data_IF_187271671165
#
_entry.id   IF_187271671165
#
_cell.length_a   1.000
_cell.length_b   1.000
_cell.length_c   1.000
_cell.angle_alpha   90.00
_cell.angle_beta   90.00
_cell.angle_gamma   90.00
#
_symmetry.space_group_name_H-M   'P 1'
#
loop_
_entity.id
_entity.type
_entity.pdbx_description
1 polymer ?
#
# COMPACT_ATOMS: atom_id res chain seq x y z
N UNK A 1 -12.64 4.64 22.55
CA UNK A 1 -13.69 4.08 21.58
C UNK A 1 -13.76 2.90 22.16
N UNK A 2 -15.38 2.51 21.77
CA UNK A 2 -16.07 1.37 21.63
C UNK A 2 -15.78 0.85 20.31
N UNK A 3 -15.24 -0.41 20.18
CA UNK A 3 -15.81 -1.44 19.17
C UNK A 3 -16.48 -2.67 19.00
N UNK A 4 -17.78 -2.86 18.74
CA UNK A 4 -18.62 -4.17 18.71
C UNK A 4 -18.19 -5.02 18.41
N UNK A 5 -18.14 -6.26 19.39
CA UNK A 5 -17.86 -7.62 18.47
C UNK A 5 -18.73 -7.93 17.23
N UNK A 6 -17.82 -7.93 16.03
CA UNK A 6 -18.50 -8.71 15.00
C UNK A 6 -19.11 -7.52 14.12
N UNK A 7 -19.06 -6.19 14.74
CA UNK A 7 -19.65 -5.09 13.68
C UNK A 7 -18.56 -4.68 12.72
N UNK A 8 -19.01 -3.74 11.77
CA UNK A 8 -17.83 -3.54 10.89
C UNK A 8 -17.08 -2.04 11.78
N UNK A 9 -15.94 -1.82 11.28
CA UNK A 9 -14.77 -0.97 11.68
C UNK A 9 -15.47 0.18 11.82
N UNK A 10 -15.49 1.54 12.71
CA UNK A 10 -15.37 2.65 11.89
C UNK A 10 -14.24 2.92 11.16
N UNK A 11 -14.57 4.00 10.19
CA UNK A 11 -13.63 4.52 9.60
C UNK A 11 -12.47 5.75 10.17
N UNK A 12 -11.91 5.26 10.93
CA UNK A 12 -11.10 5.99 12.06
C UNK A 12 -9.49 5.56 11.63
N UNK A 13 -9.52 5.68 10.15
CA UNK A 13 -7.88 5.86 9.79
C UNK A 13 -7.29 6.85 10.40
N UNK A 14 -6.88 8.13 9.86
CA UNK A 14 -6.46 9.34 10.54
C UNK A 14 -6.24 9.16 12.00
N UNK A 15 -7.23 8.49 13.11
CA UNK A 15 -6.38 8.29 14.16
C UNK A 15 -5.85 7.36 14.14
N UNK A 16 -5.90 6.08 13.57
CA UNK A 16 -5.08 5.40 13.73
C UNK A 16 -3.51 5.21 13.11
N UNK A 17 -3.82 6.50 12.05
CA UNK A 17 -2.05 6.81 11.33
C UNK A 17 -1.56 7.39 12.47
N UNK A 18 -2.39 8.50 13.01
CA UNK A 18 -2.01 9.62 14.27
C UNK A 18 -1.47 8.52 15.62
N UNK A 19 -2.00 7.77 15.97
CA UNK A 19 -1.39 6.88 16.80
C UNK A 19 0.32 6.25 16.23
N UNK A 20 -0.23 5.26 15.28
CA UNK A 20 1.09 4.94 14.97
C UNK A 20 2.44 5.82 14.48
N UNK A 21 2.08 7.04 14.47
CA UNK A 21 3.57 7.58 14.03
C UNK A 21 3.90 8.69 15.47
N UNK A 22 3.02 8.53 16.33
CA UNK A 22 3.57 8.83 17.66
C UNK A 22 3.85 7.49 18.77
N UNK A 23 4.03 6.51 18.12
CA UNK A 23 4.42 5.61 18.72
C UNK A 23 3.35 4.72 19.82
N UNK A 24 2.08 5.41 19.74
CA UNK A 24 1.07 4.48 20.41
C UNK A 24 0.11 3.23 19.81
N UNK A 25 -0.13 2.45 20.64
CA UNK A 25 -0.66 1.18 20.51
C UNK A 25 -1.77 1.44 19.01
N UNK A 26 -2.03 0.48 17.46
CA UNK A 26 -3.35 0.60 17.18
C UNK A 26 -3.99 0.57 17.73
N UNK A 27 -5.12 0.90 16.89
CA UNK A 27 -6.80 1.07 17.41
C UNK A 27 -6.58 -0.61 16.93
N UNK A 28 -7.82 -1.21 18.26
CA UNK A 28 -8.49 -2.84 18.46
C UNK A 28 -9.21 -3.17 17.49
N UNK A 29 -8.65 -3.21 15.93
CA UNK A 29 -9.52 -3.58 14.97
C UNK A 29 -9.81 -4.89 14.99
N UNK A 30 -9.27 -5.85 16.03
CA UNK A 30 -9.01 -7.32 16.08
C UNK A 30 -10.79 -8.28 16.82
N UNK A 31 -11.34 -6.30 17.17
CA UNK A 31 -12.97 -6.70 17.28
C UNK A 31 -13.69 -6.57 16.53
N UNK A 32 -13.46 -6.07 15.20
CA UNK A 32 -14.51 -5.87 14.23
C UNK A 32 -14.09 -6.54 12.77
N UNK A 33 -15.78 -6.02 12.03
CA UNK A 33 -14.61 -6.66 10.83
C UNK A 33 -14.45 -5.31 10.13
N UNK A 34 -12.96 -5.32 9.32
CA UNK A 34 -12.37 -4.62 8.36
C UNK A 34 -13.05 -4.47 6.92
N UNK A 35 -13.65 -3.30 6.71
CA UNK A 35 -14.49 -3.11 5.06
C UNK A 35 -13.60 -3.48 4.24
N UNK A 36 -14.20 -4.66 3.15
CA UNK A 36 -13.23 -4.83 2.36
C UNK A 36 -14.23 -3.80 0.57
N UNK A 37 -12.88 -4.08 0.20
CA UNK A 37 -13.59 -3.13 -1.31
C UNK A 37 -15.11 -4.05 -1.61
N UNK A 38 -16.05 -3.11 -2.40
CA UNK A 38 -17.47 -3.89 -2.52
C UNK A 38 -17.01 -4.40 -3.67
N UNK A 39 -15.94 -4.73 -4.85
CA UNK A 39 -15.76 -4.93 -5.91
C UNK A 39 -14.18 -6.02 -6.00
N UNK A 40 -14.42 -7.27 -5.41
CA UNK A 40 -13.58 -8.03 -5.88
C UNK A 40 -13.03 -8.59 -7.48
N UNK A 41 -12.10 -7.88 -7.58
CA UNK A 41 -11.24 -8.28 -9.11
C UNK A 41 -9.94 -9.32 -8.73
N UNK A 42 -10.38 -10.40 -9.16
CA UNK A 42 -8.94 -11.36 -9.31
C UNK A 42 -7.67 -10.26 -9.73
N UNK A 43 -6.85 -10.54 -9.03
CA UNK A 43 -5.68 -9.81 -9.37
C UNK A 43 -4.83 -10.42 -10.52
N UNK A 44 -3.86 -10.40 -11.73
CA UNK A 44 -3.64 -10.40 -12.97
C UNK A 44 -2.21 -11.29 -12.24
N UNK A 45 -1.77 -12.51 -13.25
CA UNK A 45 -1.08 -13.62 -13.31
C UNK A 45 0.12 -13.19 -12.99
N UNK A 46 0.94 -13.54 -11.81
CA UNK A 46 2.51 -13.31 -11.77
C UNK A 46 3.27 -13.15 -12.95
N UNK A 47 3.07 -13.53 -14.12
CA UNK A 47 4.12 -13.07 -15.57
C UNK A 47 3.48 -11.45 -15.90
N UNK A 48 2.28 -11.49 -15.56
CA UNK A 48 1.71 -10.38 -16.62
C UNK A 48 1.66 -8.72 -15.17
N UNK A 49 1.35 -9.16 -14.06
CA UNK A 49 1.25 -8.63 -12.69
C UNK A 49 2.55 -7.42 -12.80
N UNK A 50 4.41 -8.15 -12.93
CA UNK A 50 5.39 -7.50 -12.29
C UNK A 50 4.88 -6.19 -13.16
N UNK A 51 5.13 -5.09 -12.60
CA UNK A 51 5.31 -3.40 -13.28
C UNK A 51 4.26 -2.93 -13.94
N UNK A 52 2.75 -3.80 -13.75
CA UNK A 52 1.82 -3.52 -13.91
C UNK A 52 0.98 -2.50 -13.02
N UNK A 53 0.37 -1.56 -13.23
CA UNK A 53 -0.01 -0.87 -12.41
C UNK A 53 -1.82 -1.78 -12.18
N UNK A 54 -1.83 -1.61 -10.62
CA UNK A 54 -3.33 -2.73 -10.54
C UNK A 54 -3.87 -2.10 -10.59
N UNK A 55 -5.48 -2.31 -10.85
CA UNK A 55 -6.62 -1.89 -10.82
C UNK A 55 -7.23 -0.91 -9.42
N UNK A 56 -7.88 -0.32 -9.22
CA UNK A 56 -8.01 0.58 -8.15
C UNK A 56 -9.36 0.18 -7.36
N UNK A 57 -9.93 -0.54 -8.23
CA UNK A 57 -11.30 -1.04 -7.71
C UNK A 57 -10.99 -1.89 -6.61
N UNK A 58 -10.28 -2.84 -6.38
CA UNK A 58 -9.46 -3.25 -4.82
C UNK A 58 -9.33 -2.29 -4.12
N UNK A 59 -8.93 -1.47 -4.44
CA UNK A 59 -8.95 -0.46 -2.90
C UNK A 59 -9.91 0.58 -2.58
N UNK A 60 -9.95 0.63 -1.26
CA UNK A 60 -10.64 1.47 -0.94
C UNK A 60 -10.09 2.76 -0.44
N UNK A 61 -10.52 3.71 -1.17
CA UNK A 61 -9.98 5.45 -1.28
C UNK A 61 -10.73 6.74 -0.55
N UNK A 62 -11.51 6.22 0.48
CA UNK A 62 -12.59 6.91 0.94
C UNK A 62 -11.91 7.94 1.65
N UNK A 63 -10.64 8.08 1.99
CA UNK A 63 -9.31 9.15 2.77
C UNK A 63 -8.30 9.78 1.47
N UNK A 64 -8.90 8.76 0.17
CA UNK A 64 -7.67 9.61 -0.19
C UNK A 64 -8.47 10.90 -1.11
N UNK A 65 -7.68 11.71 -1.82
CA UNK A 65 -8.27 12.72 -2.59
C UNK A 65 -8.46 11.96 -4.11
N UNK A 66 -7.48 11.45 -4.69
CA UNK A 66 -7.62 10.48 -5.96
C UNK A 66 -7.50 9.13 -5.85
N UNK A 67 -8.29 8.62 -6.46
CA UNK A 67 -9.89 7.59 -6.65
C UNK A 67 -8.60 6.48 -7.43
N UNK A 68 -7.77 6.58 -8.00
CA UNK A 68 -7.41 5.25 -8.67
C UNK A 68 -6.07 5.56 -8.48
N UNK A 69 -5.31 4.40 -9.07
CA UNK A 69 -3.69 4.73 -9.46
C UNK A 69 -2.82 5.84 -10.14
N UNK A 70 -4.03 5.90 -11.19
CA UNK A 70 -3.60 6.63 -12.17
C UNK A 70 -3.35 8.23 -11.94
N UNK A 71 -4.04 8.58 -10.86
CA UNK A 71 -4.66 9.92 -10.23
C UNK A 71 -3.24 10.09 -9.30
N UNK A 72 -2.62 9.08 -8.73
CA UNK A 72 -1.51 8.95 -7.85
C UNK A 72 -0.73 9.08 -8.78
N UNK A 73 -0.39 8.40 -10.19
CA UNK A 73 0.77 8.59 -10.72
C UNK A 73 0.58 9.92 -11.70
N UNK A 74 -0.07 10.62 -11.54
CA UNK A 74 -0.49 12.21 -12.50
C UNK A 74 0.43 13.13 -12.07
N UNK A 75 1.21 13.66 -12.70
CA UNK A 75 2.32 14.73 -12.24
C UNK A 75 1.16 16.02 -11.95
N UNK A 76 1.24 16.50 -10.63
CA UNK A 76 0.63 17.49 -10.17
C UNK A 76 1.00 18.89 -10.50
N UNK A 77 0.34 19.74 -11.41
CA UNK A 77 1.01 21.21 -11.32
C UNK A 77 0.75 22.41 -10.63
N UNK A 78 -0.04 22.03 -9.23
CA UNK A 78 -0.95 23.07 -8.21
C UNK A 78 0.18 22.52 -7.06
N UNK A 79 0.72 23.48 -6.55
CA UNK A 79 1.67 24.28 -5.56
C UNK A 79 1.06 24.25 -4.46
N UNK A 80 1.13 22.94 -3.36
CA UNK A 80 0.24 23.33 -2.41
C UNK A 80 -0.50 21.92 -1.70
N UNK A 81 -0.44 20.57 -2.18
CA UNK A 81 -0.98 19.49 -1.55
C UNK A 81 0.11 19.03 -1.05
N UNK A 82 0.44 18.41 0.46
CA UNK A 82 1.25 17.64 0.96
C UNK A 82 0.83 16.58 1.07
N UNK A 83 0.52 15.56 0.31
CA UNK A 83 0.39 14.02 0.80
C UNK A 83 0.17 12.98 -0.29
N UNK A 84 0.85 14.10 -1.53
CA UNK A 84 1.32 12.79 -2.73
C UNK A 84 0.73 12.59 -3.83
N UNK A 85 1.11 13.51 -4.80
CA UNK A 85 0.46 13.45 -6.10
C UNK A 85 1.60 13.79 -6.88
N UNK A 86 1.56 12.46 -7.64
CA UNK A 86 2.97 12.01 -8.71
C UNK A 86 4.36 11.66 -8.27
N UNK A 87 4.21 11.19 -6.52
CA UNK A 87 5.35 10.24 -5.87
C UNK A 87 5.12 8.54 -6.13
N UNK A 88 4.38 8.02 -6.82
CA UNK A 88 4.06 6.80 -7.61
C UNK A 88 4.27 6.82 -8.50
N UNK A 89 5.35 6.21 -9.20
CA UNK A 89 6.46 6.46 -10.12
C UNK A 89 6.55 5.17 -11.02
N UNK A 90 5.78 4.23 -11.42
CA UNK A 90 6.24 2.77 -11.64
C UNK A 90 7.52 1.92 -12.03
N UNK A 91 8.06 3.04 -13.67
CA UNK A 91 8.87 3.00 -13.70
C UNK A 91 9.93 3.12 -13.16
N UNK A 92 10.23 4.34 -12.34
CA UNK A 92 10.86 4.72 -11.40
C UNK A 92 10.89 3.71 -10.05
N UNK A 93 10.28 2.86 -9.67
CA UNK A 93 10.64 2.01 -8.84
C UNK A 93 10.64 0.33 -9.62
N UNK A 94 10.74 0.49 -10.83
CA UNK A 94 10.83 -0.52 -11.65
C UNK A 94 12.90 -0.70 -11.89
N UNK A 95 13.38 0.39 -12.38
CA UNK A 95 14.80 0.49 -11.90
C UNK A 95 15.30 0.58 -10.31
N UNK A 96 14.81 0.87 -9.81
CA UNK A 96 15.43 0.59 -8.08
C UNK A 96 15.27 -0.67 -7.73
N UNK A 97 14.31 -1.71 -8.47
CA UNK A 97 14.27 -2.88 -7.60
C UNK A 97 15.10 -4.35 -8.77
N UNK A 98 15.43 -3.52 -10.06
CA UNK A 98 16.17 -3.93 -11.17
C UNK A 98 17.32 -4.18 -11.19
N UNK A 99 18.15 -2.77 -11.13
CA UNK A 99 19.13 -2.17 -11.37
C UNK A 99 19.36 -2.61 -9.28
N UNK A 100 21.40 -2.77 -9.66
CA UNK A 100 22.22 -2.76 -8.36
C UNK A 100 22.93 -1.21 -8.55
N UNK A 101 21.81 -0.17 -8.40
CA UNK A 101 21.74 1.28 -7.98
C UNK A 101 22.80 1.63 -6.53
N UNK A 102 23.04 2.18 -6.70
CA UNK A 102 24.18 2.99 -5.52
C UNK A 102 23.13 3.38 -3.57
N UNK A 103 22.03 2.80 -3.77
CA UNK A 103 20.90 2.95 -2.87
C UNK A 103 20.56 2.05 -2.44
N UNK A 104 20.16 2.08 -1.07
CA UNK A 104 20.16 0.72 0.04
C UNK A 104 18.92 0.18 -0.37
N UNK A 105 18.75 -0.72 -1.45
CA UNK A 105 17.66 -1.54 -1.60
C UNK A 105 18.43 -3.20 -1.99
N UNK A 106 18.87 -3.78 -0.76
CA UNK A 106 19.57 -4.83 -0.65
C UNK A 106 19.20 -5.95 -1.40
N UNK A 107 18.02 -5.72 -1.63
CA UNK A 107 17.42 -7.31 -2.50
C UNK A 107 16.67 -6.82 -3.77
N UNK A 108 17.42 -7.56 -4.53
CA UNK A 108 16.42 -7.37 -6.22
C UNK A 108 15.44 -8.01 -6.48
N UNK A 109 14.67 -7.57 -7.09
CA UNK A 109 12.91 -8.59 -7.51
C UNK A 109 13.46 -10.06 -7.45
N UNK A 110 14.03 -10.56 -8.07
CA UNK A 110 14.35 -11.82 -8.60
C UNK A 110 14.93 -12.55 -6.81
N UNK A 111 15.47 -11.78 -6.13
CA UNK A 111 15.61 -12.35 -5.08
C UNK A 111 14.28 -12.72 -4.10
N UNK A 112 13.68 -11.46 -4.40
CA UNK A 112 12.67 -11.45 -3.70
C UNK A 112 11.51 -12.83 -3.79
N UNK A 113 10.77 -13.11 -4.96
CA UNK A 113 10.25 -13.59 -5.81
C UNK A 113 10.97 -15.17 -5.36
N UNK A 114 12.24 -15.76 -5.46
CA UNK A 114 12.87 -17.16 -5.12
C UNK A 114 12.44 -17.29 -3.94
N UNK A 115 12.69 -16.67 -2.72
CA UNK A 115 12.06 -16.83 -1.52
C UNK A 115 10.84 -17.15 -1.21
N UNK A 116 10.53 -17.30 -2.10
CA UNK A 116 8.56 -18.35 -2.05
C UNK A 116 8.05 -18.21 -3.35
N UNK A 117 8.27 -19.46 -3.81
CA UNK A 117 7.72 -19.66 -4.52
C UNK A 117 5.67 -20.21 -4.60
N UNK A 118 4.95 -19.62 -5.26
CA UNK A 118 3.97 -19.16 -4.79
C UNK A 118 3.33 -17.86 -4.90
N UNK A 119 2.44 -17.55 -4.33
CA UNK A 119 1.44 -16.30 -3.68
C UNK A 119 2.46 -15.23 -2.90
N UNK A 120 3.12 -14.41 -3.16
CA UNK A 120 3.61 -13.42 -2.45
C UNK A 120 2.70 -11.92 -2.62
N UNK A 121 2.37 -11.63 -1.17
CA UNK A 121 1.27 -10.58 -1.07
C UNK A 121 2.69 -9.46 -0.56
N UNK A 122 2.42 -8.26 -1.46
CA UNK A 122 3.34 -7.34 -1.45
C UNK A 122 2.69 -5.95 -0.94
N UNK A 123 2.74 -5.47 0.38
CA UNK A 123 2.19 -3.89 1.04
C UNK A 123 3.03 -3.12 0.10
N UNK A 124 2.15 -2.15 -0.40
CA UNK A 124 2.60 -0.67 -0.49
C UNK A 124 2.50 0.34 0.75
N UNK A 125 3.51 0.79 1.40
CA UNK A 125 2.92 2.17 2.00
C UNK A 125 3.48 3.24 1.49
N UNK A 126 2.52 4.19 1.36
CA UNK A 126 2.91 5.30 0.78
C UNK A 126 2.83 6.61 1.60
N UNK A 127 3.73 6.93 2.27
CA UNK A 127 3.51 8.15 3.56
C UNK A 127 4.83 8.93 3.26
N UNK A 128 4.83 10.03 3.79
CA UNK A 128 5.76 11.12 3.73
C UNK A 128 6.57 10.95 5.04
N UNK A 129 7.80 9.82 4.84
CA UNK A 129 8.76 9.45 5.79
C UNK A 129 8.75 7.72 6.17
N UNK A 130 9.98 7.44 6.02
CA UNK A 130 11.06 6.32 6.19
C UNK A 130 9.96 5.20 5.69
N UNK A 131 10.67 4.96 4.78
CA UNK A 131 10.92 2.84 5.13
C UNK A 131 10.08 1.93 4.37
N UNK A 132 9.39 1.91 3.30
CA UNK A 132 9.27 0.94 2.75
C UNK A 132 9.26 -0.58 3.14
N UNK A 133 7.77 -1.47 3.00
CA UNK A 133 7.85 -2.84 2.63
C UNK A 133 7.47 -3.37 4.65
N UNK A 134 5.82 -3.84 4.07
CA UNK A 134 5.36 -4.86 5.57
C UNK A 134 5.35 -6.12 4.81
N UNK A 135 6.20 -7.38 5.42
CA UNK A 135 5.84 -8.03 5.10
C UNK A 135 4.66 -8.84 6.06
N UNK A 136 3.16 -9.56 5.75
CA UNK A 136 2.62 -10.27 6.42
C UNK A 136 2.36 -11.63 6.95
N UNK A 137 3.86 -12.04 7.70
CA UNK A 137 3.61 -13.50 8.16
C UNK A 137 2.24 -14.22 8.65
N UNK A 138 1.46 -15.08 8.32
CA UNK A 138 0.77 -15.38 8.86
C UNK A 138 0.97 -17.09 9.43
N UNK A 139 1.14 -17.52 10.68
CA UNK A 139 1.16 -19.13 11.09
C UNK A 139 -0.15 -18.90 10.97
#
# INVERSE_FOLDING_TARGET
>A
MGYDIGSYCNDDWNLAQKLMVNGCDPLPRRRCLTRASKVYQKPYPINESLWRLPDGRNVRWSNYQCRNFECLSSKNPKRGYSKCVGCFEMEKEKLKWMTNSSLPVDLLINDVLTIKPGEIRIGLDVGVGTGTCCKNERT
#
